data_IF_353952389334
#
_entry.id   IF_353952389334
#
_cell.length_a   1.000
_cell.length_b   1.000
_cell.length_c   1.000
_cell.angle_alpha   90.00
_cell.angle_beta   90.00
_cell.angle_gamma   90.00
#
_symmetry.space_group_name_H-M   'P 1'
#
loop_
_entity.id
_entity.type
_entity.pdbx_description
1 polymer ?
#
# COMPACT_ATOMS: atom_id res chain seq x y z
N UNK A 1 24.31 -8.85 8.90
CA UNK A 1 23.11 -8.34 9.08
C UNK A 1 22.22 -7.55 7.57
N UNK A 2 21.52 -8.82 7.02
CA UNK A 2 21.26 -8.51 5.95
C UNK A 2 19.81 -7.36 6.26
N UNK A 3 19.46 -6.53 5.02
CA UNK A 3 18.12 -5.04 5.28
C UNK A 3 17.14 -5.75 6.14
N UNK A 4 16.60 -6.82 5.02
CA UNK A 4 15.52 -7.42 6.02
C UNK A 4 15.12 -7.74 7.26
N UNK A 5 16.64 -8.38 7.82
CA UNK A 5 16.51 -8.88 9.35
C UNK A 5 16.85 -7.43 9.85
N UNK A 6 17.22 -6.22 9.63
CA UNK A 6 17.32 -5.10 10.36
C UNK A 6 16.54 -4.37 10.49
N UNK A 7 15.56 -4.87 9.38
CA UNK A 7 14.15 -4.05 9.89
C UNK A 7 13.04 -5.09 10.82
N UNK A 8 13.15 -6.04 10.34
CA UNK A 8 12.23 -7.36 11.02
C UNK A 8 13.04 -7.38 12.50
N UNK A 9 14.40 -7.02 12.79
CA UNK A 9 14.73 -6.98 14.61
C UNK A 9 14.19 -5.35 14.56
N UNK A 10 13.40 -4.62 13.92
CA UNK A 10 12.92 -3.30 14.31
C UNK A 10 11.64 -3.67 15.16
N UNK A 11 11.13 -4.74 14.62
CA UNK A 11 9.47 -4.94 15.04
C UNK A 11 9.28 -5.24 16.38
N UNK A 12 10.53 -6.73 16.85
CA UNK A 12 10.68 -7.27 18.27
C UNK A 12 11.49 -5.87 19.13
N UNK A 13 12.08 -5.55 18.94
CA UNK A 13 12.88 -4.62 19.53
C UNK A 13 12.98 -3.08 18.92
N UNK A 14 11.60 -2.45 18.86
CA UNK A 14 11.73 -1.07 18.70
C UNK A 14 12.93 -0.17 18.56
N UNK A 15 13.32 0.80 17.98
CA UNK A 15 14.63 1.42 17.66
C UNK A 15 14.01 2.49 19.01
N UNK A 16 15.24 2.94 20.00
CA UNK A 16 14.53 3.82 21.14
C UNK A 16 15.34 5.31 20.31
N UNK A 17 14.51 6.12 20.46
CA UNK A 17 14.37 7.51 20.07
C UNK A 17 13.61 8.52 20.90
N UNK A 18 13.80 10.19 20.37
CA UNK A 18 13.16 10.86 21.33
C UNK A 18 12.40 12.03 20.17
N UNK A 19 11.20 11.75 20.15
CA UNK A 19 10.41 12.60 19.79
C UNK A 19 10.16 14.22 20.16
N UNK A 20 11.07 15.27 19.40
CA UNK A 20 11.51 16.50 19.92
C UNK A 20 10.12 17.32 20.36
N UNK A 21 8.94 16.87 19.49
CA UNK A 21 7.99 18.01 19.40
C UNK A 21 7.06 17.65 20.28
N UNK A 22 6.98 16.47 21.05
CA UNK A 22 5.98 15.77 22.18
C UNK A 22 7.62 15.87 23.45
N UNK A 23 8.34 16.00 23.08
CA UNK A 23 9.45 16.18 24.59
C UNK A 23 9.02 14.26 25.24
N UNK A 24 8.85 13.73 24.40
CA UNK A 24 9.10 12.22 24.84
C UNK A 24 9.88 11.06 24.24
N UNK A 25 10.53 10.19 24.92
CA UNK A 25 11.24 9.21 24.21
C UNK A 25 9.80 8.18 24.17
N UNK A 26 10.36 7.95 22.59
CA UNK A 26 9.60 7.09 21.92
C UNK A 26 9.84 5.67 21.05
N UNK A 27 9.16 4.97 20.82
CA UNK A 27 10.14 3.92 19.55
C UNK A 27 10.21 3.78 18.30
N UNK A 28 10.94 3.61 17.04
CA UNK A 28 10.60 3.36 15.87
C UNK A 28 10.56 2.02 15.63
N UNK A 29 9.46 1.68 14.82
CA UNK A 29 9.61 0.55 13.84
C UNK A 29 9.77 0.79 12.63
N UNK A 30 10.90 0.07 11.59
CA UNK A 30 11.01 0.40 10.66
C UNK A 30 9.96 -0.52 9.52
N UNK A 31 9.49 0.11 8.41
CA UNK A 31 8.55 -0.56 7.66
C UNK A 31 8.82 -0.29 6.45
N UNK A 32 8.86 -0.97 5.41
CA UNK A 32 9.03 -0.90 3.50
C UNK A 32 7.48 -0.76 3.00
N UNK A 33 6.84 0.07 2.42
CA UNK A 33 5.66 -0.12 2.51
C UNK A 33 5.50 -0.49 0.82
N UNK A 34 4.56 -1.10 0.07
CA UNK A 34 4.59 -1.53 -1.58
C UNK A 34 3.88 0.22 -2.28
N UNK A 35 4.52 0.28 -3.04
CA UNK A 35 4.16 1.34 -3.88
C UNK A 35 4.11 1.15 -5.47
N UNK A 36 3.03 0.50 -5.67
CA UNK A 36 2.41 0.87 -7.33
C UNK A 36 2.18 1.88 -7.56
N UNK A 37 3.14 2.12 -8.56
CA UNK A 37 3.52 3.38 -9.07
C UNK A 37 2.89 3.65 -10.57
N UNK A 38 1.50 4.37 -10.43
CA UNK A 38 0.54 4.61 -11.34
C UNK A 38 0.27 6.18 -11.48
N UNK A 39 0.89 7.01 -10.78
CA UNK A 39 -0.02 8.61 -10.27
C UNK A 39 0.86 9.34 -11.46
N UNK A 40 0.34 10.66 -12.11
CA UNK A 40 0.94 11.62 -12.38
C UNK A 40 1.91 12.21 -11.66
N UNK A 41 1.65 12.46 -10.73
CA UNK A 41 2.82 13.34 -9.89
C UNK A 41 4.09 12.78 -9.87
N UNK A 42 3.86 11.44 -9.42
CA UNK A 42 5.59 10.42 -9.50
C UNK A 42 5.58 10.52 -10.71
N UNK A 43 5.01 10.37 -11.88
CA UNK A 43 5.54 10.52 -13.41
C UNK A 43 5.99 11.71 -13.55
N UNK A 44 5.58 13.04 -13.09
CA UNK A 44 5.86 14.23 -13.30
C UNK A 44 7.28 14.53 -12.47
N UNK A 45 7.20 14.09 -11.20
CA UNK A 45 8.57 13.96 -10.32
C UNK A 45 9.80 13.12 -10.95
N UNK A 46 9.02 12.11 -12.01
CA UNK A 46 10.61 11.50 -12.65
C UNK A 46 10.38 11.95 -14.10
N UNK A 47 9.53 12.75 -14.32
CA UNK A 47 9.55 12.97 -15.71
C UNK A 47 9.12 12.19 -16.73
N UNK A 48 8.50 11.53 -16.36
CA UNK A 48 8.31 10.06 -17.60
C UNK A 48 6.55 9.93 -17.82
N UNK A 49 6.37 9.50 -18.79
CA UNK A 49 4.42 9.51 -19.69
C UNK A 49 3.77 8.30 -18.58
N UNK A 50 4.07 7.69 -17.90
CA UNK A 50 3.36 6.85 -17.15
C UNK A 50 3.48 5.59 -18.19
N UNK A 51 2.02 4.97 -17.80
CA UNK A 51 1.85 3.73 -18.10
C UNK A 51 1.08 3.86 -20.14
N UNK A 52 0.89 4.43 -20.37
CA UNK A 52 -0.01 4.67 -21.54
C UNK A 52 1.38 5.19 -22.39
N UNK A 53 2.08 5.32 -22.35
CA UNK A 53 3.55 5.78 -23.30
C UNK A 53 4.10 4.04 -23.97
N UNK A 54 4.44 3.86 -25.62
CA UNK A 54 4.51 2.78 -26.11
C UNK A 54 5.73 2.96 -25.51
N UNK A 55 6.99 3.64 -24.73
CA UNK A 55 8.01 3.52 -24.65
C UNK A 55 7.97 3.82 -23.35
N UNK A 56 7.89 2.53 -22.09
CA UNK A 56 8.03 3.24 -20.85
C UNK A 56 9.11 3.49 -20.06
N UNK A 57 9.88 3.90 -20.32
CA UNK A 57 10.93 4.82 -20.08
C UNK A 57 11.75 5.67 -20.86
N UNK A 58 11.75 6.81 -20.49
CA UNK A 58 12.52 8.24 -21.44
C UNK A 58 13.33 8.21 -21.35
N UNK A 59 14.41 7.63 -21.30
CA UNK A 59 15.75 7.45 -21.33
C UNK A 59 16.02 5.71 -22.22
N UNK A 60 16.24 4.79 -22.35
CA UNK A 60 16.36 4.00 -22.99
C UNK A 60 15.34 3.79 -24.70
N UNK A 61 14.41 4.63 -24.06
CA UNK A 61 13.12 4.01 -25.33
C UNK A 61 12.99 2.68 -25.77
N UNK A 62 13.26 1.81 -25.00
CA UNK A 62 12.98 0.33 -24.92
C UNK A 62 11.32 -0.10 -24.88
N UNK A 63 10.82 -0.67 -25.29
CA UNK A 63 9.49 -0.87 -25.40
C UNK A 63 8.94 -0.80 -27.11
N UNK A 64 7.61 -0.78 -27.91
CA UNK A 64 6.98 -0.43 -28.73
C UNK A 64 5.49 -0.58 -28.43
N UNK A 65 4.87 -0.78 -29.71
CA UNK A 65 3.40 -0.92 -29.41
C UNK A 65 2.93 -2.46 -29.03
N UNK A 66 2.11 -2.68 -28.31
CA UNK A 66 1.86 -3.99 -27.72
C UNK A 66 2.15 -5.17 -28.98
N UNK A 67 1.86 -5.13 -29.97
CA UNK A 67 1.97 -6.28 -31.16
C UNK A 67 3.75 -6.60 -31.21
N UNK A 68 4.13 -5.43 -30.62
CA UNK A 68 5.92 -6.30 -31.10
C UNK A 68 6.64 -6.49 -29.60
N UNK A 69 5.78 -5.48 -28.23
CA UNK A 69 6.76 -6.31 -27.06
C UNK A 69 5.98 -7.87 -26.79
N UNK A 70 4.68 -7.90 -27.22
CA UNK A 70 3.82 -9.03 -26.77
C UNK A 70 4.67 -10.36 -27.36
N UNK A 71 5.98 -10.24 -28.31
CA UNK A 71 6.76 -11.11 -28.94
C UNK A 71 7.51 -11.51 -28.50
N UNK A 72 8.04 -13.21 -28.01
CA UNK A 72 9.22 -13.52 -27.76
C UNK A 72 10.22 -12.68 -27.72
N UNK A 73 10.69 -12.45 -29.27
CA UNK A 73 11.35 -11.68 -29.24
C UNK A 73 11.56 -10.14 -29.22
N UNK A 74 10.51 -9.45 -28.74
CA UNK A 74 10.48 -8.16 -28.19
C UNK A 74 10.45 -8.89 -26.38
N UNK A 75 9.85 -9.50 -25.84
CA UNK A 75 10.58 -9.71 -24.78
C UNK A 75 12.35 -9.72 -24.72
N UNK A 76 12.71 -10.72 -25.37
CA UNK A 76 13.62 -10.96 -25.04
C UNK A 76 15.05 -10.00 -25.26
N UNK A 77 14.56 -9.16 -26.28
CA UNK A 77 15.45 -7.88 -26.32
C UNK A 77 14.94 -6.89 -24.99
N UNK A 78 14.22 -7.35 -24.88
CA UNK A 78 14.16 -6.06 -23.01
C UNK A 78 15.03 -6.89 -21.74
N UNK A 79 15.03 -8.00 -21.92
CA UNK A 79 15.35 -8.90 -20.49
C UNK A 79 16.78 -9.59 -20.50
N UNK A 80 17.43 -9.47 -21.80
CA UNK A 80 18.87 -10.83 -21.47
C UNK A 80 20.08 -10.12 -22.29
N UNK A 81 21.01 -9.41 -21.49
CA UNK A 81 22.20 -8.93 -22.06
C UNK A 81 22.74 -9.05 -20.39
N UNK A 82 24.69 -9.32 -20.89
CA UNK A 82 25.50 -9.35 -19.87
C UNK A 82 25.27 -7.99 -18.88
N UNK A 83 25.72 -8.55 -17.45
CA UNK A 83 25.08 -7.23 -16.58
C UNK A 83 26.02 -6.20 -16.52
N UNK A 84 27.06 -6.07 -16.67
CA UNK A 84 27.88 -4.69 -17.29
C UNK A 84 27.74 -4.15 -18.27
N UNK A 85 27.65 -4.64 -19.47
CA UNK A 85 26.98 -4.07 -20.93
C UNK A 85 25.57 -3.82 -20.48
N UNK A 86 24.59 -4.38 -19.91
CA UNK A 86 23.33 -3.82 -19.43
C UNK A 86 23.38 -2.26 -18.45
N UNK A 87 24.67 -2.91 -17.50
CA UNK A 87 24.02 -1.37 -16.66
C UNK A 87 25.09 -0.12 -17.14
N UNK A 88 25.48 -0.25 -17.98
CA UNK A 88 25.79 0.64 -19.28
C UNK A 88 25.41 1.05 -20.32
N UNK A 89 24.48 -0.13 -20.97
CA UNK A 89 23.49 -0.04 -22.11
C UNK A 89 22.13 0.74 -21.75
N UNK A 90 21.85 0.63 -20.11
CA UNK A 90 20.93 0.88 -19.65
C UNK A 90 20.70 2.12 -18.52
N UNK A 91 22.00 2.29 -18.46
CA UNK A 91 22.40 3.50 -17.30
C UNK A 91 21.47 3.32 -16.09
N UNK A 92 21.01 2.33 -15.77
CA UNK A 92 20.71 1.36 -14.50
C UNK A 92 21.38 0.29 -13.73
N UNK A 93 21.36 0.75 -12.38
CA UNK A 93 22.54 -0.20 -11.46
C UNK A 93 21.34 -0.33 -10.10
N UNK A 94 20.39 -1.54 -10.46
CA UNK A 94 20.17 -1.84 -9.60
C UNK A 94 20.30 -2.30 -7.90
N UNK A 95 20.85 -1.35 -6.87
CA UNK A 95 21.50 -1.45 -5.87
C UNK A 95 21.34 -2.53 -5.40
N UNK A 96 20.32 -2.61 -4.92
CA UNK A 96 19.54 -4.36 -4.49
C UNK A 96 20.16 -5.70 -4.89
N UNK A 97 20.18 -5.88 -6.14
CA UNK A 97 20.60 -6.72 -6.82
C UNK A 97 21.82 -6.71 -7.10
N UNK A 98 22.91 -5.91 -7.14
CA UNK A 98 23.93 -5.46 -7.60
C UNK A 98 24.60 -6.68 -5.69
N UNK A 99 23.99 -5.95 -5.27
CA UNK A 99 25.11 -7.00 -3.73
C UNK A 99 25.20 -8.05 -3.72
N UNK A 100 23.87 -9.07 -4.21
CA UNK A 100 23.55 -10.09 -4.43
C UNK A 100 24.36 -10.77 -5.52
N UNK A 101 24.15 -9.75 -7.03
CA UNK A 101 24.99 -10.46 -7.88
C UNK A 101 26.92 -10.92 -7.84
N UNK A 102 27.50 -9.13 -6.89
CA UNK A 102 28.38 -9.49 -6.52
C UNK A 102 29.16 -10.46 -5.49
N UNK A 103 28.26 -11.00 -4.56
CA UNK A 103 28.53 -12.60 -3.87
C UNK A 103 28.53 -13.44 -4.73
N UNK A 104 27.63 -13.52 -5.87
CA UNK A 104 26.84 -14.68 -6.44
C UNK A 104 28.44 -14.68 -7.72
N UNK A 105 28.94 -13.72 -8.49
CA UNK A 105 30.55 -13.47 -9.01
C UNK A 105 31.40 -14.18 -8.27
N UNK A 106 31.89 -13.80 -7.03
CA UNK A 106 32.64 -14.35 -6.07
C UNK A 106 32.56 -15.46 -6.16
N UNK A 107 31.46 -16.05 -5.25
CA UNK A 107 31.30 -17.81 -5.09
C UNK A 107 31.79 -17.98 -6.10
N UNK A 108 31.10 -17.91 -7.71
CA UNK A 108 31.19 -18.37 -9.13
C UNK A 108 32.88 -18.92 -8.92
N UNK A 109 33.69 -17.75 -8.83
CA UNK A 109 35.13 -17.96 -9.10
C UNK A 109 35.72 -18.29 -7.99
N UNK A 110 35.56 -18.17 -7.01
CA UNK A 110 36.28 -19.77 -5.89
C UNK A 110 35.34 -21.15 -6.20
N UNK A 111 34.65 -21.07 -6.91
CA UNK A 111 34.62 -22.65 -6.66
C UNK A 111 35.16 -23.35 -8.28
N UNK A 112 35.18 -22.58 -9.45
CA UNK A 112 35.72 -22.62 -10.45
C UNK A 112 37.34 -22.75 -10.40
N UNK A 113 37.82 -22.11 -9.07
CA UNK A 113 39.36 -22.08 -8.83
C UNK A 113 39.67 -23.22 -7.72
N UNK A 114 38.35 -23.69 -6.63
CA UNK A 114 39.01 -25.16 -6.44
C UNK A 114 38.51 -26.22 -6.94
N UNK A 115 37.55 -26.25 -8.17
CA UNK A 115 37.20 -27.34 -9.09
C UNK A 115 37.19 -26.50 -10.52
N UNK A 116 38.54 -27.25 -11.36
CA UNK A 116 38.09 -26.87 -12.80
C UNK A 116 37.52 -27.14 -13.73
N UNK A 117 37.00 -28.85 -13.11
CA UNK A 117 36.65 -29.73 -14.19
C UNK A 117 35.00 -29.51 -13.98
N UNK A 118 34.54 -28.69 -12.76
CA UNK A 118 32.83 -28.54 -12.95
C UNK A 118 32.20 -27.41 -13.58
N UNK A 119 30.95 -28.52 -14.18
CA UNK A 119 30.30 -27.59 -15.62
C UNK A 119 29.52 -26.05 -14.82
N UNK A 120 29.89 -25.08 -15.67
CA UNK A 120 28.71 -24.20 -15.35
C UNK A 120 27.27 -24.50 -15.09
N UNK A 121 26.71 -25.41 -15.16
CA UNK A 121 25.54 -25.68 -15.02
C UNK A 121 25.44 -25.77 -13.75
N UNK A 122 26.74 -26.90 -13.19
CA UNK A 122 26.76 -27.17 -11.73
C UNK A 122 26.80 -26.23 -10.95
N UNK A 123 27.66 -25.47 -11.27
CA UNK A 123 28.25 -23.99 -10.22
C UNK A 123 26.55 -23.17 -10.24
N UNK A 124 25.77 -23.11 -11.55
CA UNK A 124 24.97 -22.25 -11.10
C UNK A 124 23.79 -22.69 -10.21
N UNK A 125 23.61 -24.04 -10.11
CA UNK A 125 22.40 -24.82 -9.78
C UNK A 125 23.00 -24.81 -7.77
N UNK A 126 24.46 -24.91 -7.75
CA UNK A 126 24.39 -24.86 -6.74
C UNK A 126 24.19 -23.15 -5.99
N UNK A 127 24.90 -22.33 -6.68
CA UNK A 127 24.87 -20.86 -6.53
C UNK A 127 23.47 -20.29 -6.42
N UNK A 128 22.28 -21.23 -7.02
CA UNK A 128 21.03 -21.01 -6.90
C UNK A 128 20.54 -21.65 -5.65
N UNK A 129 20.70 -22.92 -5.67
CA UNK A 129 20.26 -23.09 -4.41
C UNK A 129 21.13 -22.22 -2.93
N UNK A 130 22.46 -21.81 -2.87
CA UNK A 130 22.52 -20.93 -1.74
C UNK A 130 21.89 -19.71 -1.89
N UNK A 131 21.86 -19.00 -3.04
CA UNK A 131 20.83 -17.99 -2.66
C UNK A 131 19.62 -18.15 -2.59
N UNK A 132 18.87 -19.05 -2.72
CA UNK A 132 17.11 -18.95 -2.34
C UNK A 132 17.49 -19.38 -0.79
N UNK A 133 18.48 -19.53 -0.18
CA UNK A 133 18.39 -19.91 1.41
C UNK A 133 18.89 -18.63 1.66
N UNK A 134 19.28 -17.69 1.45
CA UNK A 134 19.50 -16.53 1.60
C UNK A 134 18.30 -15.81 2.52
N UNK A 135 18.54 -15.02 3.66
CA UNK A 135 17.14 -14.27 3.87
C UNK A 135 16.92 -12.92 3.43
N UNK A 136 15.89 -12.93 2.69
CA UNK A 136 15.31 -12.16 1.25
C UNK A 136 14.50 -11.35 1.99
N UNK A 137 14.57 -9.87 1.40
CA UNK A 137 13.14 -9.32 1.83
C UNK A 137 11.86 -9.96 0.36
N UNK A 138 10.79 -10.40 1.22
CA UNK A 138 9.61 -11.11 0.16
C UNK A 138 9.01 -10.07 -0.21
N UNK A 139 8.93 -9.19 -1.27
CA UNK A 139 8.18 -8.16 -1.22
C UNK A 139 6.62 -8.21 -1.06
N UNK A 140 5.97 -9.49 -1.51
CA UNK A 140 4.55 -9.64 -1.24
C UNK A 140 4.27 -10.21 0.15
N UNK A 141 4.95 -10.27 0.86
CA UNK A 141 4.69 -10.69 2.14
C UNK A 141 4.95 -9.24 3.01
N UNK A 142 6.86 -8.48 3.22
CA UNK A 142 6.92 -8.12 3.68
C UNK A 142 6.67 -6.54 3.28
N UNK A 143 6.06 -6.36 2.48
CA UNK A 143 5.47 -4.84 2.09
C UNK A 143 3.73 -4.89 2.37
N UNK A 144 3.50 -4.38 3.25
CA UNK A 144 2.10 -4.20 3.63
C UNK A 144 1.42 -3.86 2.34
N UNK A 145 -0.13 -3.59 2.53
CA UNK A 145 -1.02 -3.03 1.54
C UNK A 145 -0.79 -1.73 1.89
N UNK A 146 -0.43 -0.68 1.21
CA UNK A 146 -0.69 1.05 2.12
C UNK A 146 -2.20 1.46 1.83
N UNK A 147 -2.75 1.77 2.64
CA UNK A 147 -4.19 2.22 2.74
C UNK A 147 -4.34 3.34 2.47
N UNK A 148 -3.89 4.63 2.40
CA UNK A 148 -3.94 5.81 1.94
C UNK A 148 -4.07 5.58 0.14
N UNK A 149 -2.88 4.60 -0.72
CA UNK A 149 -3.68 4.75 -2.29
C UNK A 149 -4.01 3.82 -2.50
N UNK A 150 -4.24 2.48 -1.32
CA UNK A 150 -4.75 1.35 -1.77
C UNK A 150 -6.29 2.13 -1.75
N UNK A 151 -7.34 2.27 -0.42
CA UNK A 151 -8.62 2.71 -0.41
C UNK A 151 -8.71 4.14 -0.64
N UNK A 152 -8.03 5.06 -0.08
CA UNK A 152 -8.89 6.30 -0.20
C UNK A 152 -8.75 6.84 -2.29
N UNK A 153 -7.25 6.65 -1.99
CA UNK A 153 -6.94 7.07 -3.51
C UNK A 153 -6.78 5.79 -4.93
N UNK A 154 -7.60 4.99 -4.00
CA UNK A 154 -8.35 3.78 -4.78
C UNK A 154 -9.24 3.59 -4.86
N UNK A 155 -9.86 2.83 -4.02
CA UNK A 155 -11.51 1.97 -4.11
C UNK A 155 -12.54 3.15 -3.80
N UNK A 156 -12.14 4.59 -2.62
CA UNK A 156 -12.76 5.64 -2.85
C UNK A 156 -13.56 6.41 -3.70
N UNK A 157 -11.93 6.36 -4.31
CA UNK A 157 -11.76 6.92 -5.70
C UNK A 157 -12.80 6.43 -6.64
N UNK A 158 -12.76 5.27 -6.72
CA UNK A 158 -13.65 4.36 -7.87
C UNK A 158 -15.00 5.10 -7.79
N UNK A 159 -15.26 4.56 -6.13
CA UNK A 159 -16.83 4.76 -5.73
C UNK A 159 -17.08 6.64 -5.97
N UNK A 160 -16.14 7.44 -5.57
CA UNK A 160 -16.44 8.68 -5.80
C UNK A 160 -17.00 8.99 -7.65
N UNK A 161 -15.99 8.45 -8.24
CA UNK A 161 -16.20 8.60 -9.79
C UNK A 161 -17.45 8.19 -10.58
N UNK A 162 -17.84 6.65 -9.68
CA UNK A 162 -19.38 6.35 -10.28
C UNK A 162 -20.27 7.33 -9.48
N UNK A 163 -20.37 8.08 -8.40
CA UNK A 163 -21.23 8.33 -8.01
C UNK A 163 -21.23 10.02 -8.74
N UNK A 164 -20.53 10.94 -9.02
CA UNK A 164 -20.26 12.30 -9.18
C UNK A 164 -20.77 11.94 -10.93
N UNK A 165 -20.27 10.93 -11.86
CA UNK A 165 -20.53 10.79 -12.87
C UNK A 165 -21.32 10.86 -13.71
N UNK A 166 -22.15 9.92 -12.84
CA UNK A 166 -23.64 9.59 -12.79
C UNK A 166 -24.43 10.93 -12.53
N UNK A 167 -24.27 11.73 -11.94
CA UNK A 167 -25.24 12.44 -11.11
C UNK A 167 -25.47 13.99 -12.42
N UNK A 168 -26.84 14.10 -11.78
CA UNK A 168 -27.76 15.48 -13.17
C UNK A 168 -26.90 16.57 -11.80
N UNK A 169 -26.95 18.01 -12.27
CA UNK A 169 -26.56 19.00 -11.65
C UNK A 169 -27.18 19.47 -10.09
N UNK A 170 -28.27 19.61 -10.55
CA UNK A 170 -29.43 19.27 -9.17
C UNK A 170 -29.23 18.01 -8.38
N UNK A 171 -28.21 16.83 -8.73
CA UNK A 171 -28.21 15.72 -7.68
C UNK A 171 -26.96 16.13 -7.08
N UNK A 172 -25.86 17.04 -7.51
CA UNK A 172 -24.66 17.39 -7.90
C UNK A 172 -24.57 18.88 -6.41
N UNK A 173 -26.12 19.35 -6.63
CA UNK A 173 -26.08 20.22 -5.67
C UNK A 173 -26.98 19.90 -4.28
N UNK A 174 -28.04 18.98 -4.43
CA UNK A 174 -28.44 18.30 -3.20
C UNK A 174 -27.25 17.44 -2.45
N UNK A 175 -26.26 16.61 -3.04
CA UNK A 175 -25.27 16.28 -2.35
C UNK A 175 -24.58 16.97 -1.79
N UNK A 176 -24.19 18.56 -1.96
CA UNK A 176 -23.62 19.43 -1.96
C UNK A 176 -24.16 20.25 -0.54
N UNK A 177 -25.31 20.54 -0.60
CA UNK A 177 -26.21 20.87 0.44
C UNK A 177 -26.10 19.71 1.21
N UNK A 178 -26.66 18.51 1.46
CA UNK A 178 -26.62 17.35 2.63
C UNK A 178 -24.97 16.85 2.99
N UNK A 179 -24.04 17.46 1.98
CA UNK A 179 -22.44 16.95 2.86
C UNK A 179 -22.06 18.08 3.81
N UNK A 180 -22.52 19.44 3.42
CA UNK A 180 -22.23 20.68 4.28
C UNK A 180 -22.96 20.01 5.14
N UNK A 181 -24.00 19.85 5.38
CA UNK A 181 -24.75 19.49 6.43
C UNK A 181 -24.53 18.57 7.66
N UNK A 182 -23.08 18.09 7.81
CA UNK A 182 -22.74 16.60 8.52
C UNK A 182 -22.27 17.41 9.47
N UNK A 183 -22.65 16.83 10.75
CA UNK A 183 -22.33 17.11 12.24
C UNK A 183 -20.99 17.01 12.27
N UNK A 184 -19.76 17.25 12.13
CA UNK A 184 -18.62 16.74 12.59
C UNK A 184 -18.02 16.79 13.88
N UNK A 185 -18.89 16.63 14.79
CA UNK A 185 -18.76 16.21 15.89
C UNK A 185 -17.86 14.78 16.30
N UNK A 186 -17.08 13.85 16.90
CA UNK A 186 -16.73 12.73 16.97
C UNK A 186 -15.98 12.39 15.72
N UNK A 187 -16.00 13.31 15.07
CA UNK A 187 -14.65 12.83 14.04
C UNK A 187 -13.82 13.83 13.68
N UNK A 188 -12.42 13.22 13.32
CA UNK A 188 -10.81 13.74 13.12
C UNK A 188 -11.02 14.38 12.16
N UNK A 189 -11.73 14.94 11.44
CA UNK A 189 -11.81 15.84 9.61
C UNK A 189 -11.80 17.23 10.08
N UNK A 190 -10.99 17.91 8.90
CA UNK A 190 -11.07 19.26 9.06
C UNK A 190 -12.50 19.60 8.92
N UNK A 191 -13.14 21.22 8.87
CA UNK A 191 -14.44 21.42 8.47
C UNK A 191 -14.80 21.43 6.63
N UNK A 192 -15.87 20.79 6.22
CA UNK A 192 -16.07 19.83 5.03
C UNK A 192 -16.35 21.53 4.01
N UNK A 193 -15.71 21.19 3.03
CA UNK A 193 -15.57 22.22 2.08
C UNK A 193 -17.02 21.57 0.78
N UNK A 194 -18.01 21.09 0.85
CA UNK A 194 -18.62 20.61 -0.12
C UNK A 194 -18.84 21.28 -1.32
N UNK A 195 -19.50 22.08 -1.55
CA UNK A 195 -19.24 23.24 -2.53
C UNK A 195 -17.59 23.23 -3.58
N UNK A 196 -16.52 23.09 -2.97
CA UNK A 196 -15.09 22.80 -3.28
C UNK A 196 -14.98 21.48 -3.57
N UNK A 197 -15.60 20.35 -2.79
CA UNK A 197 -15.34 18.95 -3.22
C UNK A 197 -15.77 18.67 -4.47
N UNK A 198 -17.45 19.16 -4.79
CA UNK A 198 -17.74 19.24 -5.96
C UNK A 198 -17.32 19.44 -6.81
N UNK A 199 -17.14 20.86 -7.00
CA UNK A 199 -16.25 21.77 -7.83
C UNK A 199 -15.18 21.38 -8.81
N UNK A 200 -14.04 20.53 -7.57
CA UNK A 200 -12.88 19.75 -8.24
C UNK A 200 -12.84 18.03 -7.85
N UNK A 201 -14.49 17.35 -7.90
CA UNK A 201 -14.81 16.33 -8.18
C UNK A 201 -13.62 15.30 -8.31
N UNK A 202 -12.89 15.80 -9.52
CA UNK A 202 -11.88 14.64 -10.44
C UNK A 202 -10.41 15.36 -9.45
N UNK A 203 -10.05 16.07 -8.80
CA UNK A 203 -8.81 16.44 -8.50
C UNK A 203 -8.87 16.49 -6.85
N UNK A 204 -10.12 15.62 -6.10
CA UNK A 204 -9.69 15.30 -4.69
C UNK A 204 -7.94 14.62 -4.13
N UNK A 205 -8.37 14.61 -2.73
CA UNK A 205 -6.50 13.96 -2.32
C UNK A 205 -7.39 13.37 -0.88
N UNK A 206 -5.98 12.57 -0.56
CA UNK A 206 -6.37 11.98 0.30
C UNK A 206 -7.03 12.23 1.43
N UNK A 207 -7.07 13.64 1.67
CA UNK A 207 -7.99 13.97 3.29
C UNK A 207 -9.74 14.14 2.59
N UNK A 208 -9.62 14.57 1.64
CA UNK A 208 -11.10 15.07 1.13
C UNK A 208 -11.93 13.24 0.82
N UNK A 209 -10.94 12.16 0.17
CA UNK A 209 -11.38 10.91 0.69
C UNK A 209 -11.78 10.37 1.67
N UNK A 210 -11.32 10.85 2.60
CA UNK A 210 -11.26 9.99 4.11
C UNK A 210 -12.58 10.67 4.62
N UNK A 211 -12.75 12.07 4.25
CA UNK A 211 -13.60 12.45 4.85
C UNK A 211 -14.93 11.94 4.11
N UNK A 212 -14.82 11.58 2.66
CA UNK A 212 -16.06 11.04 1.78
C UNK A 212 -16.57 9.59 2.41
N UNK A 213 -14.90 8.87 3.01
CA UNK A 213 -15.41 7.55 3.21
C UNK A 213 -16.08 7.27 4.51
N UNK A 214 -15.96 8.38 5.41
CA UNK A 214 -16.58 8.33 6.30
C UNK A 214 -18.27 9.40 6.91
N UNK A 215 -18.72 9.80 5.89
CA UNK A 215 -19.93 10.68 5.83
C UNK A 215 -20.75 10.67 4.67
N UNK A 216 -20.24 9.76 3.09
CA UNK A 216 -20.94 10.26 2.09
C UNK A 216 -22.28 9.13 1.79
N UNK A 217 -22.14 8.03 3.27
CA UNK A 217 -23.22 6.83 3.46
C UNK A 217 -24.63 7.32 3.45
N UNK A 218 -24.30 8.35 4.18
CA UNK A 218 -25.74 9.36 4.91
C UNK A 218 -26.27 10.46 4.10
N UNK A 219 -25.71 10.68 3.08
CA UNK A 219 -25.89 11.87 1.91
C UNK A 219 -26.03 11.08 0.40
N UNK A 220 -25.87 10.32 0.52
CA UNK A 220 -26.54 9.45 -1.36
C UNK A 220 -27.73 8.89 -1.33
N UNK A 221 -28.58 8.76 -0.28
CA UNK A 221 -30.17 8.38 -0.41
C UNK A 221 -30.75 9.29 -1.33
N UNK A 222 -31.83 8.31 -1.98
CA UNK A 222 -32.25 8.93 -3.81
C UNK A 222 -31.49 9.69 -4.31
N UNK A 223 -30.22 9.66 -4.40
CA UNK A 223 -29.27 10.30 -5.55
C UNK A 223 -28.55 9.06 -6.49
N UNK A 224 -28.92 7.64 -5.84
CA UNK A 224 -28.37 6.56 -6.50
C UNK A 224 -29.14 5.26 -6.43
N UNK A 225 -28.79 4.33 -7.66
CA UNK A 225 -29.64 3.25 -7.46
C UNK A 225 -29.21 2.27 -5.79
N UNK A 226 -30.29 1.23 -5.88
CA UNK A 226 -30.25 0.40 -4.55
C UNK A 226 -28.90 -0.37 -4.81
N UNK A 227 -28.30 -0.77 -5.61
CA UNK A 227 -27.49 -1.66 -6.14
C UNK A 227 -25.84 -0.22 -5.44
N UNK A 228 -25.79 0.52 -6.63
CA UNK A 228 -24.96 1.75 -5.97
C UNK A 228 -24.89 2.39 -4.48
N UNK A 229 -26.36 2.32 -3.88
CA UNK A 229 -25.86 2.20 -2.22
C UNK A 229 -25.59 1.08 -1.41
N UNK A 230 -25.70 -0.20 -2.26
CA UNK A 230 -25.08 -1.57 -1.11
C UNK A 230 -22.90 -1.01 -1.23
N UNK A 231 -23.15 -0.49 -2.66
CA UNK A 231 -22.00 -0.64 -3.02
C UNK A 231 -21.06 0.31 -2.17
N UNK A 232 -21.75 1.51 -1.77
CA UNK A 232 -21.23 2.85 -1.52
C UNK A 232 -20.89 2.62 0.52
N UNK A 233 -22.16 1.80 1.11
CA UNK A 233 -22.31 1.45 1.75
C UNK A 233 -20.88 0.30 2.40
N UNK A 234 -21.00 -0.39 1.68
CA UNK A 234 -19.97 -1.82 1.80
C UNK A 234 -18.55 -0.93 2.11
N UNK A 235 -17.92 -0.51 0.95
CA UNK A 235 -16.68 0.67 1.12
C UNK A 235 -16.41 1.47 2.28
N UNK A 236 -17.51 2.01 2.95
CA UNK A 236 -17.75 2.56 3.88
C UNK A 236 -17.77 2.09 5.24
N UNK A 237 -18.36 1.18 5.72
CA UNK A 237 -18.28 0.27 6.44
C UNK A 237 -17.02 -0.16 6.71
N UNK A 238 -16.32 -0.89 5.65
CA UNK A 238 -15.22 -1.37 5.31
C UNK A 238 -13.91 -0.24 5.92
N UNK A 239 -14.03 0.51 4.92
CA UNK A 239 -12.97 1.69 5.73
C UNK A 239 -13.02 2.17 7.00
N UNK A 240 -13.97 2.24 7.79
CA UNK A 240 -14.53 2.54 9.01
C UNK A 240 -13.26 1.50 9.84
N UNK A 241 -13.15 0.41 9.62
CA UNK A 241 -12.63 -0.62 10.04
C UNK A 241 -10.88 -0.35 9.91
N UNK A 242 -10.55 -0.15 9.11
CA UNK A 242 -9.37 0.33 8.43
C UNK A 242 -8.62 1.23 9.18
N UNK A 243 -9.42 2.32 9.42
CA UNK A 243 -8.92 3.55 10.21
C UNK A 243 -8.64 3.59 12.10
N UNK A 244 -8.65 2.15 12.63
CA UNK A 244 -7.97 2.01 13.94
C UNK A 244 -6.80 2.45 14.16
N UNK A 245 -6.74 2.96 15.22
CA UNK A 245 -5.50 2.78 15.85
C UNK A 245 -4.68 1.81 16.93
N UNK A 246 -5.84 1.09 17.40
CA UNK A 246 -5.44 -0.46 18.45
C UNK A 246 -6.28 -1.47 17.73
N UNK A 247 -5.75 -2.71 18.22
CA UNK A 247 -6.79 -3.69 17.69
C UNK A 247 -6.89 -4.44 19.13
N UNK A 248 -8.30 -4.31 19.72
CA UNK A 248 -8.24 -5.40 20.95
C UNK A 248 -8.31 -7.20 20.97
N UNK A 249 -8.63 -7.60 19.82
CA UNK A 249 -8.86 -8.92 19.72
C UNK A 249 -8.46 -9.09 18.34
N UNK A 250 -7.52 -9.70 17.86
CA UNK A 250 -6.78 -9.73 16.34
C UNK A 250 -7.86 -10.69 15.68
N UNK A 251 -8.55 -12.11 16.56
CA UNK A 251 -9.09 -13.14 15.91
C UNK A 251 -10.47 -12.06 15.31
N UNK A 252 -10.94 -11.77 16.18
CA UNK A 252 -12.65 -11.02 15.48
C UNK A 252 -12.22 -9.69 15.05
N UNK A 253 -11.35 -8.83 15.00
CA UNK A 253 -10.92 -8.12 13.49
C UNK A 253 -10.84 -8.22 12.22
N UNK A 254 -9.52 -9.37 12.48
CA UNK A 254 -9.50 -9.82 11.14
C UNK A 254 -10.90 -10.98 10.28
N UNK A 255 -11.54 -11.48 11.34
CA UNK A 255 -12.90 -11.89 10.75
C UNK A 255 -14.16 -11.09 9.77
N UNK A 256 -14.21 -9.94 10.95
CA UNK A 256 -14.82 -8.57 11.21
C UNK A 256 -14.20 -8.13 9.54
N UNK A 257 -13.17 -8.20 9.55
CA UNK A 257 -12.05 -7.63 8.62
C UNK A 257 -12.69 -8.09 7.18
N UNK A 258 -12.63 -9.77 6.98
CA UNK A 258 -12.92 -10.23 5.83
C UNK A 258 -14.43 -10.25 5.03
N UNK A 259 -15.48 -10.52 6.61
CA UNK A 259 -16.47 -10.14 5.65
C UNK A 259 -16.79 -8.81 5.54
N UNK A 260 -16.04 -7.85 5.62
CA UNK A 260 -16.50 -6.45 5.29
C UNK A 260 -15.57 -6.10 3.75
N UNK A 261 -14.89 -6.70 3.48
CA UNK A 261 -13.85 -7.18 2.25
C UNK A 261 -14.74 -7.82 1.49
N UNK A 262 -15.36 -9.06 1.81
CA UNK A 262 -15.87 -9.88 1.02
C UNK A 262 -17.65 -8.92 0.45
N UNK A 263 -18.31 -8.27 1.51
CA UNK A 263 -19.04 -7.81 1.14
C UNK A 263 -18.73 -6.50 0.20
N UNK A 264 -17.66 -5.56 0.16
CA UNK A 264 -17.15 -5.04 -1.20
C UNK A 264 -16.96 -5.44 -2.38
N UNK A 265 -16.41 -7.12 -2.07
CA UNK A 265 -15.99 -7.36 -3.48
C UNK A 265 -17.16 -8.31 -4.30
N UNK A 266 -18.38 -8.56 -3.53
CA UNK A 266 -19.52 -8.84 -4.18
C UNK A 266 -19.84 -7.94 -4.48
N UNK A 267 -20.51 -6.60 -3.64
CA UNK A 267 -21.03 -5.59 -3.92
C UNK A 267 -20.68 -4.92 -5.65
N UNK A 268 -19.29 -4.69 -5.64
CA UNK A 268 -18.16 -4.39 -6.39
C UNK A 268 -18.81 -5.54 -8.14
N UNK A 269 -18.72 -6.88 -7.55
CA UNK A 269 -19.44 -7.70 -8.59
C UNK A 269 -20.82 -7.62 -8.90
N UNK A 270 -21.97 -7.00 -8.31
CA UNK A 270 -23.07 -7.10 -9.09
C UNK A 270 -23.59 -5.83 -10.02
N UNK A 271 -21.97 -4.82 -8.95
CA UNK A 271 -22.66 -3.29 -9.62
C UNK A 271 -21.78 -2.79 -11.00
N UNK A 272 -20.52 -3.49 -11.48
CA UNK A 272 -19.54 -3.30 -12.23
C UNK A 272 -18.16 -4.35 -12.13
N UNK A 273 -18.83 -5.30 -12.39
CA UNK A 273 -17.99 -6.77 -12.24
C UNK A 273 -16.52 -6.54 -13.13
N UNK A 274 -16.51 -5.91 -14.19
CA UNK A 274 -15.34 -5.72 -14.70
C UNK A 274 -14.33 -4.67 -14.08
N UNK A 275 -14.96 -3.96 -12.81
CA UNK A 275 -13.62 -3.17 -12.19
C UNK A 275 -12.73 -4.46 -11.22
N UNK A 276 -13.27 -5.57 -10.99
CA UNK A 276 -12.71 -6.38 -10.21
C UNK A 276 -11.31 -6.94 -11.08
N UNK A 277 -11.40 -7.49 -12.62
CA UNK A 277 -10.55 -7.30 -12.96
C UNK A 277 -10.14 -6.51 -13.48
N UNK A 278 -10.30 -5.20 -13.76
CA UNK A 278 -9.53 -3.97 -14.53
C UNK A 278 -8.58 -3.59 -13.62
N UNK A 279 -9.29 -3.25 -11.75
CA UNK A 279 -8.17 -2.18 -10.97
C UNK A 279 -7.55 -3.43 -9.82
N UNK A 280 -6.41 -3.36 -10.09
CA UNK A 280 -5.74 -4.23 -9.61
C UNK A 280 -6.01 -3.39 -7.73
N UNK A 281 -6.19 -2.74 -7.59
CA UNK A 281 -6.79 -2.17 -5.70
C UNK A 281 -7.56 -3.18 -5.40
N UNK A 282 -8.45 -3.90 -5.90
CA UNK A 282 -9.42 -4.62 -5.71
C UNK A 282 -8.73 -5.30 -5.01
N UNK A 283 -7.95 -6.44 -6.08
CA UNK A 283 -7.24 -7.64 -5.70
C UNK A 283 -6.63 -7.71 -4.63
N UNK A 284 -6.04 -6.32 -4.45
CA UNK A 284 -5.28 -6.23 -3.06
C UNK A 284 -5.99 -6.30 -1.60
N UNK A 285 -7.59 -6.18 -1.68
CA UNK A 285 -8.21 -6.04 -0.15
C UNK A 285 -8.06 -7.29 0.44
N UNK A 286 -8.00 -8.88 -0.06
CA UNK A 286 -7.91 -9.70 0.36
C UNK A 286 -6.78 -9.97 1.06
N UNK A 287 -5.90 -9.35 1.05
CA UNK A 287 -4.30 -9.54 1.33
C UNK A 287 -4.03 -8.85 3.23
N UNK A 288 -5.11 -7.67 3.39
CA UNK A 288 -5.26 -6.88 4.82
C UNK A 288 -5.17 -7.51 5.63
N UNK A 289 -6.12 -8.76 6.16
CA UNK A 289 -6.35 -9.37 7.23
C UNK A 289 -4.97 -10.12 7.96
N UNK A 290 -4.31 -10.96 6.76
CA UNK A 290 -2.87 -11.05 7.02
C UNK A 290 -1.80 -10.00 7.28
N UNK A 291 -2.30 -9.04 6.70
CA UNK A 291 -1.07 -7.75 6.86
C UNK A 291 -1.35 -7.58 8.48
N UNK A 292 -2.51 -7.35 8.94
CA UNK A 292 -3.26 -6.86 9.98
C UNK A 292 -2.12 -7.79 11.33
N UNK A 293 -2.39 -8.84 11.16
CA UNK A 293 -2.05 -10.04 11.88
C UNK A 293 -0.43 -9.72 12.05
N UNK A 294 0.48 -9.39 10.42
CA UNK A 294 1.88 -9.50 10.64
C UNK A 294 2.12 -8.17 11.34
N UNK A 295 1.81 -6.89 11.11
CA UNK A 295 2.18 -5.67 11.45
C UNK A 295 1.11 -4.76 12.07
N UNK A 296 0.17 -5.58 12.79
CA UNK A 296 -0.70 -5.05 13.56
C UNK A 296 -1.76 -3.46 12.73
N UNK A 297 -2.12 -2.47 13.81
CA UNK A 297 -3.35 -1.44 12.82
C UNK A 297 -2.13 -0.96 11.70
N UNK A 298 -3.13 -1.09 10.97
CA UNK A 298 -3.06 -0.43 9.02
C UNK A 298 -2.72 0.74 8.59
N UNK A 299 -3.54 1.81 10.13
CA UNK A 299 -3.28 3.27 10.24
C UNK A 299 -1.05 3.35 9.90
N UNK A 300 -0.91 2.61 10.45
CA UNK A 300 0.52 2.72 10.80
C UNK A 300 1.51 2.45 8.99
N UNK A 301 0.61 2.01 8.64
CA UNK A 301 0.88 1.54 7.03
C UNK A 301 0.89 2.88 5.93
N UNK A 302 -0.13 4.12 6.53
CA UNK A 302 -0.60 4.97 5.71
C UNK A 302 0.77 5.73 5.57
N UNK A 303 1.31 6.00 4.06
CA UNK A 303 2.47 7.00 3.82
C UNK A 303 1.99 8.94 4.38
N UNK A 304 0.85 9.02 4.50
CA UNK A 304 0.32 10.60 5.52
C UNK A 304 -0.36 9.94 6.47
N UNK A 305 0.72 10.60 7.57
CA UNK A 305 -0.07 10.97 8.72
C UNK A 305 -0.28 12.46 9.20
N UNK A 306 -1.51 12.98 9.17
CA UNK A 306 -1.50 14.00 9.48
C UNK A 306 -1.13 14.34 11.31
N UNK A 307 -0.14 15.27 11.74
CA UNK A 307 0.33 15.27 12.90
C UNK A 307 -0.94 15.00 13.95
N UNK A 308 -1.09 14.15 14.43
CA UNK A 308 -1.87 13.67 16.05
C UNK A 308 -2.55 15.45 16.03
N UNK A 309 -3.58 15.44 16.11
CA UNK A 309 -4.40 17.12 16.80
C UNK A 309 -4.38 16.87 18.11
N UNK A 310 -3.87 15.49 18.81
CA UNK A 310 -4.18 15.24 20.37
C UNK A 310 -2.90 15.30 20.66
N UNK A 311 -2.03 16.51 21.61
CA UNK A 311 -0.97 16.50 22.35
C UNK A 311 -1.63 15.78 24.06
N UNK A 312 -1.40 14.20 23.61
CA UNK A 312 -1.29 13.63 24.12
C UNK A 312 -0.98 11.54 24.29
N UNK A 313 -1.72 11.29 22.86
CA UNK A 313 -1.74 9.72 23.01
C UNK A 313 -0.23 9.56 22.31
N UNK A 314 0.68 8.99 23.45
CA UNK A 314 2.43 8.28 23.25
C UNK A 314 2.29 7.08 23.59
N UNK A 315 2.15 6.09 22.67
CA UNK A 315 1.99 4.57 22.94
C UNK A 315 3.20 3.91 23.51
N UNK A 316 2.59 3.38 24.62
CA UNK A 316 3.85 2.75 25.35
C UNK A 316 3.90 0.89 25.05
N UNK A 317 4.76 0.25 25.05
CA UNK A 317 4.57 -1.27 25.07
C UNK A 317 5.86 -1.32 25.86
N UNK A 318 4.67 -2.29 27.37
CA UNK A 318 5.74 -2.47 27.96
C UNK A 318 5.82 -3.87 28.22
N UNK A 319 6.98 -4.77 27.91
CA UNK A 319 7.37 -6.16 28.19
C UNK A 319 7.78 -6.45 29.69
N UNK A 320 6.92 -7.50 30.38
CA UNK A 320 7.53 -8.10 31.40
C UNK A 320 8.42 -9.65 31.11
N UNK A 321 9.35 -9.63 31.84
CA UNK A 321 10.29 -10.93 31.43
C UNK A 321 9.46 -12.27 31.19
N UNK A 322 10.61 -13.52 31.10
CA UNK A 322 10.58 -14.17 29.80
C UNK A 322 9.68 -15.77 30.21
N UNK A 323 8.85 -15.42 31.29
CA UNK A 323 8.17 -17.19 31.56
C UNK A 323 6.55 -16.93 31.83
N UNK A 324 5.86 -15.69 31.83
CA UNK A 324 4.63 -15.67 31.05
C UNK A 324 4.27 -14.96 29.76
N UNK A 325 3.51 -15.40 29.07
CA UNK A 325 3.06 -14.67 27.87
C UNK A 325 1.45 -14.24 27.83
N UNK A 326 1.66 -13.32 28.75
CA UNK A 326 0.23 -12.45 29.23
C UNK A 326 0.60 -10.88 28.86
N UNK A 327 -0.27 -10.32 28.01
CA UNK A 327 0.00 -8.64 27.39
C UNK A 327 -1.64 -8.43 28.52
N UNK A 328 -1.07 -7.95 29.63
CA UNK A 328 -2.42 -7.43 30.15
C UNK A 328 -1.75 -5.93 30.00
N UNK A 329 -2.87 -5.22 29.84
CA UNK A 329 -3.44 -3.74 29.35
C UNK A 329 -4.20 -3.13 30.72
N UNK A 330 -3.30 -2.01 31.07
CA UNK A 330 -4.28 -1.42 32.28
C UNK A 330 -4.16 0.20 32.12
N UNK A 331 -4.82 0.75 31.72
CA UNK A 331 -5.01 1.95 31.87
C UNK A 331 -4.52 2.52 33.03
N UNK A 332 -3.61 3.65 33.08
CA UNK A 332 -2.85 4.36 34.04
C UNK A 332 -3.92 5.41 34.00
N UNK A 333 -4.85 5.81 34.62
CA UNK A 333 -5.58 7.63 34.48
C UNK A 333 -4.68 8.26 35.82
N UNK A 334 -4.72 9.36 34.60
CA UNK A 334 -3.96 10.43 35.76
C UNK A 334 -2.42 10.74 35.37
N UNK A 335 -2.02 11.93 34.75
CA UNK A 335 -1.09 12.66 34.89
C UNK A 335 -0.97 13.79 34.16
#
# INVERSE_FOLDING_TARGET
>A
MHRKEQIEATHTKPIPCYNAETKRKCRVVLRVPSLPADNPQQSEEASHMGGNANCGCRRCKAGGPHTVTETDQGYHAMHYAPITRMQTATGIKDKVAQHWIEILLKKSREIKANHPGRSAEDIKAELKTWFDAQPGLDPTRDTPVEILHTILLGIIKYVWYILHSGWTDAQRDLFVIRLQSTDLDGLTVPPIRAAYMMQYCNGLIGKHFKTLMQTMVFHVHDLVSPELFILVKAVCDMGAMLWVHEIDDMSQYTSDLKILIGNVLDAFGDYDPAKILLKIKLHLLPHIPEDAVRFGPLIRNSTEQPPSSEPGHCHEIRFHGPNEARAEWRLLEGC
#
